data_IF_384612922496
#
_entry.id   IF_384612922496
#
_cell.length_a   1.000
_cell.length_b   1.000
_cell.length_c   1.000
_cell.angle_alpha   90.00
_cell.angle_beta   90.00
_cell.angle_gamma   90.00
#
_symmetry.space_group_name_H-M   'P 1'
#
loop_
_entity.id
_entity.type
_entity.pdbx_description
1 polymer ?
#
# COMPACT_ATOMS: atom_id res chain seq x y z
N UNK A 1 12.59 16.22 -3.12
CA UNK A 1 11.77 16.34 -4.67
C UNK A 1 11.46 17.92 -4.97
N UNK A 2 12.20 17.78 -6.14
CA UNK A 2 11.39 18.82 -7.39
C UNK A 2 11.80 18.45 -8.61
N UNK A 3 11.26 19.31 -9.51
CA UNK A 3 11.19 19.43 -11.12
C UNK A 3 12.41 19.04 -11.41
N UNK A 4 13.64 19.72 -10.55
CA UNK A 4 14.81 19.60 -11.13
C UNK A 4 15.60 18.35 -10.91
N UNK A 5 15.35 17.38 -9.22
CA UNK A 5 15.78 16.55 -9.27
C UNK A 5 15.13 15.51 -10.07
N UNK A 6 13.60 15.24 -10.33
CA UNK A 6 13.19 14.52 -11.14
C UNK A 6 13.65 14.37 -12.61
N UNK A 7 14.17 15.69 -13.04
CA UNK A 7 14.74 15.70 -14.63
C UNK A 7 16.16 15.06 -14.72
N UNK A 8 17.30 15.42 -13.63
CA UNK A 8 18.45 15.28 -13.46
C UNK A 8 18.80 13.87 -13.78
N UNK A 9 19.63 13.71 -14.79
CA UNK A 9 20.31 12.18 -14.85
C UNK A 9 20.83 11.45 -14.24
N UNK A 10 21.61 12.19 -13.61
CA UNK A 10 22.36 11.62 -12.48
C UNK A 10 21.81 11.59 -11.20
N UNK A 11 20.56 12.49 -10.58
CA UNK A 11 19.61 11.61 -10.01
C UNK A 11 18.61 10.57 -9.90
N UNK A 12 18.20 10.57 -11.39
CA UNK A 12 17.61 9.37 -11.84
C UNK A 12 18.70 8.30 -11.77
N UNK A 13 19.64 7.85 -12.03
CA UNK A 13 21.08 6.90 -11.78
C UNK A 13 20.80 6.36 -10.26
N UNK A 14 21.49 7.31 -9.68
CA UNK A 14 21.32 7.26 -8.02
C UNK A 14 19.75 6.22 -7.84
N UNK A 15 18.89 6.79 -8.13
CA UNK A 15 17.72 6.20 -7.17
C UNK A 15 17.59 5.10 -8.08
N UNK A 16 17.73 4.64 -9.25
CA UNK A 16 17.93 3.33 -9.79
C UNK A 16 18.58 2.31 -9.30
N UNK A 17 20.19 2.64 -9.22
CA UNK A 17 21.03 2.08 -8.39
C UNK A 17 20.34 1.70 -6.80
N UNK A 18 20.25 2.64 -5.92
CA UNK A 18 19.85 2.38 -4.72
C UNK A 18 18.35 1.43 -4.31
N UNK A 19 17.64 1.62 -5.61
CA UNK A 19 16.52 0.90 -5.54
C UNK A 19 16.43 -0.37 -5.76
N UNK A 20 16.93 -0.40 -7.57
CA UNK A 20 16.60 -1.70 -8.05
C UNK A 20 18.05 -2.47 -7.55
N UNK A 21 19.13 -2.16 -7.30
CA UNK A 21 19.93 -3.05 -6.88
C UNK A 21 20.53 -3.28 -5.65
N UNK A 22 20.31 -2.09 -4.65
CA UNK A 22 20.47 -1.87 -3.36
C UNK A 22 19.78 -2.47 -2.71
N UNK A 23 18.49 -2.24 -2.94
CA UNK A 23 17.05 -2.36 -2.54
C UNK A 23 16.78 -1.66 -1.08
N UNK A 24 17.50 -0.59 -1.04
CA UNK A 24 17.39 0.44 0.02
C UNK A 24 16.17 1.05 -0.04
N UNK A 25 15.40 1.18 1.36
CA UNK A 25 14.44 1.65 1.65
C UNK A 25 14.35 3.59 1.53
N UNK A 26 13.22 3.97 0.78
CA UNK A 26 13.49 5.29 0.47
C UNK A 26 12.23 6.14 0.85
N UNK A 27 12.68 7.10 2.05
CA UNK A 27 11.36 8.07 2.12
C UNK A 27 11.66 9.72 1.18
N UNK A 28 10.55 9.42 0.49
CA UNK A 28 10.56 10.57 -0.33
C UNK A 28 9.99 11.98 0.58
N UNK A 29 11.14 12.99 0.41
CA UNK A 29 10.70 14.36 0.55
C UNK A 29 10.40 15.48 -0.07
N UNK A 30 9.21 15.98 -0.24
CA UNK A 30 8.35 17.05 -0.91
C UNK A 30 8.83 18.44 -0.39
N UNK A 31 9.58 19.29 -0.96
CA UNK A 31 9.98 20.70 -0.87
C UNK A 31 9.08 21.31 -1.12
N UNK A 32 8.77 21.72 -2.57
CA UNK A 32 7.89 22.45 -3.61
C UNK A 32 6.38 21.96 -3.24
N UNK A 33 5.77 22.87 -3.13
CA UNK A 33 3.85 22.75 -2.90
C UNK A 33 3.31 21.98 -4.14
N UNK A 34 3.51 22.35 -4.97
CA UNK A 34 2.62 21.62 -6.32
C UNK A 34 3.74 20.63 -7.22
N UNK A 35 5.01 20.38 -6.55
CA UNK A 35 5.52 19.41 -7.30
C UNK A 35 5.09 17.80 -6.65
N UNK A 36 4.23 17.41 -8.09
CA UNK A 36 4.19 15.87 -8.25
C UNK A 36 4.92 15.32 -8.62
N UNK A 37 5.63 14.32 -8.16
CA UNK A 37 6.45 13.02 -9.16
C UNK A 37 5.74 12.27 -9.87
N UNK A 38 6.26 12.52 -11.14
CA UNK A 38 5.56 11.86 -12.49
C UNK A 38 6.66 10.92 -13.04
N UNK A 39 5.69 10.11 -14.16
CA UNK A 39 6.91 9.32 -14.65
C UNK A 39 8.10 8.66 -14.08
N UNK A 40 9.33 8.40 -14.40
CA UNK A 40 10.37 7.44 -13.80
C UNK A 40 10.26 7.83 -12.00
N UNK A 41 10.24 8.50 -12.01
CA UNK A 41 10.22 9.52 -10.51
C UNK A 41 9.25 8.76 -9.70
N UNK A 42 7.89 9.07 -10.25
CA UNK A 42 6.47 8.76 -9.85
C UNK A 42 6.29 6.87 -9.60
N UNK A 43 6.65 6.42 -10.94
CA UNK A 43 6.22 4.89 -10.56
C UNK A 43 7.12 4.13 -9.29
N UNK A 44 8.36 4.74 -8.94
CA UNK A 44 9.52 4.05 -8.14
C UNK A 44 9.48 4.82 -6.50
N UNK A 45 8.43 5.88 -6.24
CA UNK A 45 8.43 6.90 -5.21
C UNK A 45 6.80 5.96 -4.50
N UNK A 46 5.66 5.67 -5.20
CA UNK A 46 4.67 4.88 -5.22
C UNK A 46 4.58 3.62 -4.17
N UNK A 47 4.14 3.99 -2.98
CA UNK A 47 4.15 3.30 -1.58
C UNK A 47 5.08 3.57 -0.33
N UNK A 48 6.28 3.93 -0.63
CA UNK A 48 6.64 4.67 0.90
C UNK A 48 5.93 6.13 1.33
N UNK A 49 6.17 5.78 2.77
CA UNK A 49 5.39 7.04 3.40
C UNK A 49 6.47 8.36 2.92
N UNK A 50 6.04 9.57 2.71
CA UNK A 50 6.73 10.86 2.34
C UNK A 50 6.51 11.75 3.33
N UNK A 51 7.46 13.25 3.28
CA UNK A 51 7.21 13.95 4.14
C UNK A 51 7.04 15.51 2.90
N UNK A 52 5.93 15.83 3.66
CA UNK A 52 5.98 17.45 2.85
C UNK A 52 5.66 18.72 3.97
N UNK A 53 7.06 19.59 3.40
CA UNK A 53 7.80 20.52 4.32
C UNK A 53 7.09 21.75 4.63
N UNK A 54 5.63 21.95 3.52
CA UNK A 54 5.11 22.88 3.54
C UNK A 54 3.46 22.82 4.10
N UNK A 55 3.10 21.58 4.64
CA UNK A 55 1.75 21.70 5.51
C UNK A 55 1.48 22.14 6.85
N UNK A 56 2.84 22.22 7.25
CA UNK A 56 3.21 22.43 8.90
C UNK A 56 4.20 23.08 9.24
N UNK A 57 4.03 23.68 10.43
CA UNK A 57 5.67 24.29 10.99
C UNK A 57 6.77 23.53 10.45
N UNK A 58 7.96 24.04 10.12
CA UNK A 58 9.35 23.24 10.21
C UNK A 58 9.59 22.32 11.00
N UNK A 59 9.54 22.44 11.91
CA UNK A 59 9.53 21.97 13.43
C UNK A 59 8.92 20.49 13.69
N UNK A 60 7.85 20.40 13.26
CA UNK A 60 6.82 19.60 13.65
C UNK A 60 6.80 18.59 12.27
N UNK A 61 7.27 19.41 11.45
CA UNK A 61 7.70 18.49 9.93
C UNK A 61 8.50 17.33 10.33
N UNK A 62 9.59 18.06 11.13
CA UNK A 62 11.18 17.45 11.48
C UNK A 62 10.65 15.93 12.58
N UNK A 63 9.86 16.36 13.50
CA UNK A 63 9.48 15.44 14.03
C UNK A 63 8.50 14.19 13.30
N UNK A 64 7.70 14.41 12.21
CA UNK A 64 7.16 13.45 11.62
C UNK A 64 8.22 12.91 10.79
N UNK A 65 8.80 13.33 10.20
CA UNK A 65 10.28 12.82 9.35
C UNK A 65 10.98 12.18 10.14
N UNK A 66 11.19 12.19 11.44
CA UNK A 66 12.01 11.62 12.89
C UNK A 66 11.10 10.17 12.80
N UNK A 67 9.87 10.33 12.86
CA UNK A 67 8.86 9.31 13.69
C UNK A 67 9.10 8.14 12.07
N UNK A 68 8.84 8.68 11.22
CA UNK A 68 8.91 7.97 9.89
C UNK A 68 10.13 7.00 9.87
N UNK A 69 10.93 7.72 10.18
CA UNK A 69 12.64 6.80 10.26
C UNK A 69 12.70 5.61 10.86
N UNK A 70 12.19 6.05 11.90
CA UNK A 70 12.81 5.25 13.40
C UNK A 70 11.21 4.12 13.02
N UNK A 71 10.17 4.46 12.97
CA UNK A 71 9.25 3.33 12.18
C UNK A 71 9.89 2.57 10.82
N UNK A 72 10.52 3.05 10.08
CA UNK A 72 11.31 2.33 9.03
C UNK A 72 12.46 1.37 9.50
N UNK A 73 12.88 2.00 10.73
CA UNK A 73 14.20 1.12 11.12
C UNK A 73 13.76 0.13 11.98
N UNK A 74 12.24 0.27 12.67
CA UNK A 74 11.77 -0.76 13.34
C UNK A 74 11.76 -2.59 12.61
N UNK A 75 10.63 -1.69 11.16
CA UNK A 75 10.19 -2.56 10.35
C UNK A 75 11.27 -3.58 9.60
N UNK A 76 12.85 -2.85 9.25
CA UNK A 76 14.05 -3.68 8.85
C UNK A 76 14.61 -4.64 10.25
N UNK A 77 14.41 -4.09 11.65
CA UNK A 77 14.70 -5.53 12.25
C UNK A 77 13.67 -6.36 12.91
N UNK A 78 12.61 -6.29 12.56
CA UNK A 78 10.99 -7.09 12.08
C UNK A 78 12.06 -7.79 11.39
N UNK A 79 12.25 -7.90 9.86
CA UNK A 79 12.23 -8.82 8.46
C UNK A 79 13.75 -9.25 8.63
N UNK A 80 14.40 -8.54 9.26
CA UNK A 80 15.91 -9.32 9.69
C UNK A 80 15.64 -10.42 9.93
N UNK A 81 15.25 -10.46 11.57
CA UNK A 81 14.77 -11.66 12.20
C UNK A 81 13.64 -12.66 11.54
N UNK A 82 12.72 -12.44 10.70
CA UNK A 82 12.26 -13.58 10.11
C UNK A 82 13.13 -14.70 8.97
N UNK A 83 14.17 -14.51 8.90
CA UNK A 83 15.08 -14.57 7.70
C UNK A 83 16.42 -15.85 8.42
N UNK A 84 16.12 -15.74 9.76
CA UNK A 84 17.76 -16.27 10.37
C UNK A 84 17.35 -17.88 10.96
N UNK A 85 15.84 -18.51 10.86
CA UNK A 85 15.77 -20.08 11.10
C UNK A 85 15.77 -20.60 9.99
N UNK A 86 16.93 -21.67 10.62
CA UNK A 86 17.11 -22.76 9.45
C UNK A 86 16.27 -23.93 9.18
N UNK A 87 15.22 -24.47 8.31
CA UNK A 87 14.44 -25.59 8.27
C UNK A 87 15.26 -26.66 8.10
N UNK A 88 15.06 -27.68 9.43
CA UNK A 88 15.32 -28.78 9.26
C UNK A 88 14.17 -29.56 9.41
N UNK A 89 14.53 -30.57 8.05
CA UNK A 89 12.93 -31.87 7.48
C UNK A 89 12.53 -32.57 8.27
N UNK A 90 11.37 -32.90 8.31
CA UNK A 90 10.73 -34.42 8.74
C UNK A 90 10.38 -34.70 9.56
N UNK A 91 8.88 -35.90 10.18
CA UNK A 91 8.04 -35.96 9.48
C UNK A 91 7.06 -36.52 10.89
N UNK A 92 5.57 -35.72 9.97
CA UNK A 92 4.24 -36.41 10.18
C UNK A 92 3.75 -37.68 11.33
N UNK A 93 3.18 -37.62 12.47
CA UNK A 93 2.31 -38.14 13.09
C UNK A 93 1.35 -37.37 13.46
N UNK A 94 -0.19 -38.21 13.03
CA UNK A 94 -1.57 -37.93 13.71
C UNK A 94 -1.71 -38.47 15.21
N UNK A 95 -2.28 -37.53 16.47
CA UNK A 95 -3.24 -38.78 17.26
C UNK A 95 -4.11 -37.21 17.71
N UNK A 96 -4.96 -37.90 18.50
CA UNK A 96 -6.24 -37.13 18.56
C UNK A 96 -6.29 -37.20 20.42
N UNK A 97 -7.20 -35.88 20.68
CA UNK A 97 -7.90 -35.26 21.86
C UNK A 97 -7.85 -36.45 23.21
N UNK A 98 -8.18 -36.48 24.74
CA UNK A 98 -9.18 -34.94 25.08
C UNK A 98 -9.27 -34.25 26.20
N UNK A 99 -10.28 -33.72 26.22
CA UNK A 99 -10.40 -32.44 27.49
C UNK A 99 -10.75 -32.77 28.52
N UNK A 100 -10.27 -31.87 30.14
CA UNK A 100 -11.14 -31.97 30.87
C UNK A 100 -11.13 -30.39 31.28
N UNK A 101 -12.02 -30.23 31.99
CA UNK A 101 -12.79 -28.85 32.59
C UNK A 101 -12.14 -28.75 33.84
N UNK A 102 -12.83 -26.76 34.01
CA UNK A 102 -13.12 -26.70 35.39
C UNK A 102 -13.13 -25.21 35.28
N UNK A 103 -14.48 -24.72 35.48
CA UNK A 103 -15.19 -23.52 35.82
C UNK A 103 -14.68 -22.51 37.01
N UNK A 104 -14.50 -21.33 37.36
CA UNK A 104 -15.94 -20.40 37.44
C UNK A 104 -15.75 -18.66 37.62
N UNK A 105 -16.32 -18.02 37.05
CA UNK A 105 -16.95 -16.40 37.43
C UNK A 105 -15.25 -15.78 38.12
N UNK A 106 -15.45 -14.15 37.75
CA UNK A 106 -16.46 -13.37 38.29
C UNK A 106 -16.24 -12.20 37.34
N UNK A 107 -17.55 -10.81 36.99
CA UNK A 107 -17.01 -9.71 36.12
C UNK A 107 -17.33 -8.22 37.61
N UNK A 108 -16.73 -7.14 37.13
CA UNK A 108 -16.93 -6.64 35.88
C UNK A 108 -16.38 -5.42 36.00
N UNK A 109 -15.53 -4.15 35.15
CA UNK A 109 -16.29 -3.07 35.03
C UNK A 109 -15.42 -2.58 33.66
N UNK A 110 -15.87 -1.64 32.68
CA UNK A 110 -16.14 -0.10 32.29
C UNK A 110 -15.20 0.13 31.73
N UNK A 111 -14.88 0.19 29.94
CA UNK A 111 -14.69 1.92 29.47
C UNK A 111 -13.08 1.35 28.93
N UNK A 112 -13.34 1.49 27.24
CA UNK A 112 -12.73 2.10 26.10
C UNK A 112 -11.63 1.32 25.77
N UNK A 113 -11.73 0.38 25.04
CA UNK A 113 -10.55 0.54 23.93
C UNK A 113 -10.54 -0.28 22.64
N UNK A 114 -10.19 0.56 21.56
CA UNK A 114 -10.33 0.35 20.36
C UNK A 114 -9.44 -0.86 20.07
N UNK A 115 -10.13 -1.67 19.47
CA UNK A 115 -9.54 -3.62 18.36
C UNK A 115 -9.06 -2.70 17.55
N UNK A 116 -8.17 -2.42 16.87
CA UNK A 116 -7.66 -2.12 15.92
C UNK A 116 -6.97 -3.67 15.55
N UNK A 117 -7.31 -5.21 15.35
CA UNK A 117 -6.63 -5.71 15.29
C UNK A 117 -6.25 -6.38 13.92
N UNK A 118 -4.92 -6.00 13.41
CA UNK A 118 -4.06 -5.97 12.06
C UNK A 118 -4.38 -7.80 12.35
N UNK A 119 -5.04 -8.43 11.38
CA UNK A 119 -4.57 -9.52 11.31
C UNK A 119 -4.47 -9.48 9.76
N UNK A 120 -3.25 -9.05 8.89
CA UNK A 120 -2.98 -9.34 8.15
C UNK A 120 -3.27 -11.05 7.16
N UNK A 121 -4.39 -11.11 6.48
CA UNK A 121 -4.84 -12.58 6.35
C UNK A 121 -4.22 -13.33 4.88
N UNK A 122 -3.36 -14.26 5.40
CA UNK A 122 -2.68 -14.88 3.65
C UNK A 122 -3.47 -15.13 2.67
N UNK A 123 -4.38 -14.59 2.42
CA UNK A 123 -5.42 -15.03 1.81
C UNK A 123 -4.77 -14.18 0.44
N UNK A 124 -4.80 -15.46 -0.60
CA UNK A 124 -4.41 -15.00 -2.40
C UNK A 124 -5.73 -13.72 -2.56
N UNK A 125 -5.37 -13.00 -3.52
CA UNK A 125 -5.86 -11.64 -4.41
C UNK A 125 -7.46 -12.25 -4.89
N UNK A 126 -7.46 -13.11 -4.74
CA UNK A 126 -8.54 -14.23 -6.03
C UNK A 126 -9.82 -14.35 -4.45
N UNK A 127 -9.24 -14.81 -3.62
CA UNK A 127 -9.88 -14.76 -2.76
C UNK A 127 -10.67 -13.18 -1.49
N UNK A 128 -10.56 -12.78 -1.89
CA UNK A 128 -10.55 -11.62 -1.28
C UNK A 128 -12.07 -10.89 -1.22
N UNK A 129 -12.41 -10.83 0.05
CA UNK A 129 -14.35 -10.05 0.08
C UNK A 129 -14.02 -8.50 -0.11
N UNK A 130 -15.19 -7.99 -0.27
CA UNK A 130 -14.92 -6.52 0.09
C UNK A 130 -14.77 -6.06 0.95
N UNK A 131 -15.05 -6.46 1.91
CA UNK A 131 -14.04 -6.21 3.25
C UNK A 131 -12.46 -5.98 3.36
N UNK A 132 -11.66 -7.02 2.67
CA UNK A 132 -10.37 -7.48 2.34
C UNK A 132 -10.26 -6.33 1.37
N UNK A 133 -10.95 -5.90 0.26
CA UNK A 133 -11.20 -5.16 -0.40
C UNK A 133 -10.74 -3.61 0.18
N UNK A 134 -11.36 -2.91 1.06
CA UNK A 134 -11.53 -2.04 1.92
C UNK A 134 -10.38 -2.35 2.78
N UNK A 135 -9.70 -3.23 3.52
CA UNK A 135 -8.47 -2.88 4.00
C UNK A 135 -7.73 -3.15 3.24
N UNK A 136 -7.37 -3.48 2.10
CA UNK A 136 -6.22 -2.82 1.11
C UNK A 136 -5.91 -1.96 0.88
N UNK A 137 -7.22 -0.81 0.49
CA UNK A 137 -7.16 0.39 0.13
C UNK A 137 -6.56 1.19 1.37
N UNK A 138 -7.08 0.80 2.75
CA UNK A 138 -6.76 1.69 3.72
C UNK A 138 -4.73 1.44 3.73
N UNK A 139 -4.77 -0.15 3.98
CA UNK A 139 -2.95 0.09 4.08
C UNK A 139 -2.54 0.20 2.57
N UNK A 140 -2.85 1.09 1.59
CA UNK A 140 -2.13 1.42 0.75
C UNK A 140 -2.32 2.81 0.44
N UNK A 141 -2.85 3.37 1.69
CA UNK A 141 -3.47 4.93 1.75
C UNK A 141 -4.68 5.49 0.33
N UNK A 142 -5.10 4.43 -0.16
CA UNK A 142 -6.08 4.76 -0.77
C UNK A 142 -7.41 5.46 -0.64
N UNK A 143 -7.91 6.45 -1.32
CA UNK A 143 -9.28 6.64 -0.83
C UNK A 143 -10.24 5.90 -1.21
N UNK A 144 -11.26 5.85 -0.17
CA UNK A 144 -12.09 4.75 0.19
C UNK A 144 -13.68 4.89 -0.78
N UNK A 145 -13.50 6.17 -0.95
CA UNK A 145 -14.86 6.73 -1.91
C UNK A 145 -14.47 6.20 -3.14
N UNK A 146 -13.15 5.59 -3.82
CA UNK A 146 -12.98 4.92 -4.82
C UNK A 146 -14.14 3.64 -5.00
N UNK A 147 -13.88 2.99 -3.86
CA UNK A 147 -14.42 1.41 -4.16
C UNK A 147 -15.46 1.63 -4.57
N UNK A 148 -16.56 2.62 -3.79
CA UNK A 148 -17.96 3.01 -3.97
C UNK A 148 -18.07 3.04 -5.44
N UNK A 149 -17.06 3.51 -6.56
CA UNK A 149 -17.34 4.28 -7.72
C UNK A 149 -17.01 3.01 -8.56
N UNK A 150 -16.25 1.83 -8.14
CA UNK A 150 -15.54 0.82 -9.08
C UNK A 150 -16.47 -0.57 -8.38
N UNK A 151 -17.35 -0.46 -7.44
CA UNK A 151 -18.40 -1.48 -6.88
C UNK A 151 -17.64 -2.87 -6.78
N UNK A 152 -16.08 -2.86 -6.21
CA UNK A 152 -15.58 -4.20 -6.58
C UNK A 152 -16.31 -4.80 -5.51
N UNK A 153 -16.62 -6.25 -5.55
CA UNK A 153 -17.23 -7.52 -4.50
C UNK A 153 -15.93 -8.33 -4.36
N UNK A 154 -15.54 -8.84 -5.21
CA UNK A 154 -14.18 -9.58 -4.96
C UNK A 154 -12.88 -9.19 -5.82
N UNK A 155 -11.85 -9.76 -4.95
CA UNK A 155 -10.62 -9.54 -5.79
C UNK A 155 -10.37 -9.73 -7.00
N UNK A 156 -11.04 -11.04 -7.61
CA UNK A 156 -10.95 -10.77 -9.20
C UNK A 156 -11.10 -9.65 -9.82
N UNK A 157 -11.94 -8.77 -9.47
CA UNK A 157 -12.78 -7.84 -9.81
C UNK A 157 -11.67 -7.03 -10.13
N UNK A 158 -11.47 -6.19 -9.07
CA UNK A 158 -10.05 -5.66 -8.71
C UNK A 158 -8.62 -6.02 -9.78
N UNK A 159 -8.56 -7.35 -10.21
CA UNK A 159 -7.29 -7.77 -10.73
C UNK A 159 -7.81 -7.50 -12.02
N UNK A 160 -9.09 -7.76 -12.47
CA UNK A 160 -9.66 -7.66 -14.06
C UNK A 160 -9.37 -6.03 -14.47
N UNK A 161 -9.82 -5.36 -13.06
CA UNK A 161 -9.88 -3.81 -13.86
C UNK A 161 -8.48 -3.48 -13.88
N UNK A 162 -7.36 -3.88 -12.72
CA UNK A 162 -6.13 -3.74 -13.04
C UNK A 162 -5.52 -4.03 -14.67
N UNK A 163 -5.94 -4.92 -15.52
CA UNK A 163 -5.69 -5.19 -16.87
C UNK A 163 -5.79 -4.44 -17.25
N UNK A 164 -7.18 -3.99 -17.19
CA UNK A 164 -8.26 -3.00 -18.18
C UNK A 164 -7.06 -1.37 -18.06
N UNK A 165 -7.04 -1.28 -17.04
CA UNK A 165 -6.29 0.16 -16.82
C UNK A 165 -4.83 0.39 -17.26
N UNK A 166 -3.88 -0.80 -18.15
CA UNK A 166 -2.81 -0.63 -18.87
C UNK A 166 -3.69 -0.64 -20.36
N UNK A 167 -3.13 0.62 -21.51
CA UNK A 167 -1.85 1.88 -21.30
C UNK A 167 -2.54 2.39 -20.58
N UNK A 168 -3.37 3.03 -20.92
CA UNK A 168 -4.00 4.77 -20.84
C UNK A 168 -4.96 4.93 -19.37
N UNK A 169 -4.41 4.38 -18.58
CA UNK A 169 -5.00 4.97 -16.93
C UNK A 169 -5.16 6.89 -17.20
N UNK A 170 -4.76 7.78 -17.61
CA UNK A 170 -5.03 8.90 -18.09
C UNK A 170 -6.35 9.14 -18.34
N UNK A 171 -6.88 8.39 -19.52
CA UNK A 171 -8.44 8.26 -20.32
C UNK A 171 -9.69 7.80 -18.74
N UNK A 172 -9.01 7.08 -18.03
CA UNK A 172 -9.93 6.10 -17.04
C UNK A 172 -9.97 7.63 -15.95
N UNK A 173 -8.98 8.11 -15.48
CA UNK A 173 -8.50 9.16 -14.43
C UNK A 173 -9.63 10.51 -14.42
N UNK A 174 -9.76 10.71 -16.29
CA UNK A 174 -10.98 12.05 -16.84
C UNK A 174 -11.98 10.96 -16.13
N UNK A 175 -12.34 9.87 -16.87
CA UNK A 175 -13.89 9.30 -16.27
C UNK A 175 -14.04 9.56 -15.07
N UNK A 176 -13.68 9.02 -14.21
CA UNK A 176 -13.22 8.78 -12.77
C UNK A 176 -13.31 10.19 -11.89
N UNK A 177 -12.71 10.90 -12.41
CA UNK A 177 -12.54 12.36 -11.56
C UNK A 177 -13.98 13.24 -11.53
N UNK A 178 -14.39 13.04 -12.88
CA UNK A 178 -16.03 13.79 -12.93
C UNK A 178 -16.92 13.17 -12.20
N UNK A 179 -16.80 11.86 -12.18
CA UNK A 179 -17.62 10.71 -11.05
C UNK A 179 -17.42 11.21 -10.12
N UNK A 180 -16.30 11.52 -9.23
CA UNK A 180 -15.98 11.45 -8.12
C UNK A 180 -16.36 12.91 -7.48
N UNK A 181 -16.30 14.04 -8.74
CA UNK A 181 -16.20 14.75 -8.15
C UNK A 181 -17.97 15.38 -8.37
N UNK A 182 -18.45 14.96 -8.78
CA UNK A 182 -20.08 14.88 -9.24
C UNK A 182 -21.11 13.79 -7.51
N UNK A 183 -20.19 13.00 -7.05
CA UNK A 183 -20.82 12.02 -6.09
C UNK A 183 -20.23 12.54 -4.93
N UNK A 184 -19.01 13.56 -4.54
CA UNK A 184 -19.00 13.87 -3.68
C UNK A 184 -18.61 15.30 -2.96
N UNK A 185 -18.75 15.85 -4.30
CA UNK A 185 -19.00 16.96 -4.47
C UNK A 185 -16.87 17.76 -3.77
N UNK A 186 -15.95 16.91 -4.06
CA UNK A 186 -14.65 17.00 -4.19
C UNK A 186 -13.64 16.93 -5.35
N UNK A 187 -12.43 17.12 -5.23
CA UNK A 187 -11.83 16.69 -6.46
C UNK A 187 -11.17 15.62 -6.23
N UNK A 188 -11.19 14.47 -6.91
CA UNK A 188 -10.05 13.77 -7.48
C UNK A 188 -8.80 13.85 -7.76
N UNK A 189 -8.13 14.01 -6.85
CA UNK A 189 -6.45 14.70 -7.15
C UNK A 189 -5.67 13.25 -8.06
N UNK A 190 -5.35 14.07 -9.38
CA UNK A 190 -4.11 13.13 -10.39
C UNK A 190 -3.20 12.00 -9.74
N UNK A 191 -2.82 12.55 -8.19
CA UNK A 191 -1.78 11.82 -7.42
C UNK A 191 -2.34 10.47 -6.58
N UNK A 192 -3.94 11.08 -6.14
CA UNK A 192 -4.31 10.02 -5.24
C UNK A 192 -5.22 8.77 -6.05
N UNK A 193 -5.22 9.89 -7.57
CA UNK A 193 -5.83 8.22 -8.24
C UNK A 193 -4.08 7.61 -8.88
N UNK A 194 -3.24 7.63 -9.10
CA UNK A 194 -1.64 7.33 -9.38
C UNK A 194 -1.52 6.42 -8.53
N UNK A 195 -1.53 6.74 -7.15
CA UNK A 195 -1.37 5.65 -6.12
C UNK A 195 -2.32 4.39 -6.37
N UNK A 196 -3.68 4.52 -6.65
CA UNK A 196 -4.63 3.56 -6.79
C UNK A 196 -3.94 2.35 -7.99
N UNK A 197 -3.75 3.33 -8.83
CA UNK A 197 -3.49 2.52 -10.10
C UNK A 197 -1.90 2.31 -9.95
N UNK A 198 -0.68 2.49 -9.31
CA UNK A 198 0.32 1.93 -8.58
C UNK A 198 0.38 1.25 -7.43
N UNK A 199 -1.09 0.68 -6.81
CA UNK A 199 -1.10 -0.62 -5.88
C UNK A 199 -1.86 -1.54 -6.59
N UNK A 200 -2.77 -1.10 -7.66
CA UNK A 200 -3.09 -2.42 -8.25
C UNK A 200 -2.33 -3.29 -9.23
N UNK A 201 -1.29 -2.22 -9.39
CA UNK A 201 -0.03 -2.65 -10.54
C UNK A 201 0.73 -4.06 -9.53
N UNK A 202 0.58 -3.52 -8.32
CA UNK A 202 1.52 -4.38 -7.58
C UNK A 202 0.60 -5.86 -6.99
N UNK A 203 -0.80 -5.70 -7.58
CA UNK A 203 -1.92 -7.18 -7.33
C UNK A 203 -1.15 -7.76 -8.01
N UNK A 204 -0.61 -7.08 -9.45
CA UNK A 204 -0.44 -8.42 -10.78
C UNK A 204 0.51 -9.21 -10.35
N UNK A 205 0.81 -10.37 -10.56
CA UNK A 205 2.20 -11.24 -10.96
C UNK A 205 3.14 -10.64 -11.84
N UNK A 206 4.24 -10.69 -11.61
CA UNK A 206 5.08 -9.82 -12.92
C UNK A 206 5.14 -10.99 -13.73
N UNK A 207 4.03 -12.02 -13.87
CA UNK A 207 4.64 -13.13 -14.82
C UNK A 207 2.67 -13.09 -15.66
N UNK A 208 1.87 -12.27 -15.71
CA UNK A 208 0.85 -12.11 -16.59
C UNK A 208 1.20 -12.16 -18.25
N UNK A 209 1.76 -13.04 -18.91
CA UNK A 209 1.58 -13.09 -20.28
C UNK A 209 0.48 -12.98 -20.75
N UNK A 210 0.31 -11.40 -21.43
CA UNK A 210 -0.97 -11.04 -22.34
C UNK A 210 -1.48 -12.46 -22.87
N UNK A 211 -2.61 -12.36 -22.35
CA UNK A 211 -3.64 -13.05 -22.95
C UNK A 211 -4.25 -12.22 -24.23
N UNK A 212 -3.73 -12.50 -24.84
CA UNK A 212 -4.05 -12.27 -26.40
C UNK A 212 -5.43 -12.81 -26.79
N UNK A 213 -6.44 -12.50 -26.16
CA UNK A 213 -7.73 -13.63 -27.48
C UNK A 213 -8.08 -12.90 -28.37
N UNK A 214 -7.99 -13.88 -28.94
CA UNK A 214 -7.79 -14.10 -30.59
C UNK A 214 -9.32 -14.10 -31.14
#
# INVERSE_FOLDING_TARGET
>A
MSKDYQDSKSCRQEVMYAKDSLKKRFIPIYIKKDFVATGWLGVRIVGPQYIRFEKKSFNDTIKELIKLIIEDKKHQEYDKKKVAEPSTTSPRVLENKPIENTNNQIKPNEDNHIKANRKSSKKSVEQWTKEDIAQWFDDNCIHQELIDLYDFRHGIDLLLYGQCLRPDWQIEYNAISERYEEKYNTKLYRDQFVRFVGAVNRLQPSNSKLCIIS
#
